data_IF_270075199809
#
_entry.id   IF_270075199809
#
_cell.length_a   1.000
_cell.length_b   1.000
_cell.length_c   1.000
_cell.angle_alpha   90.00
_cell.angle_beta   90.00
_cell.angle_gamma   90.00
#
_symmetry.space_group_name_H-M   'P 1'
#
loop_
_entity.id
_entity.type
_entity.pdbx_description
1 polymer ?
#
# COMPACT_ATOMS: atom_id res chain seq x y z
N UNK A 1 17.58 14.16 8.15
CA UNK A 1 17.05 13.68 8.64
C UNK A 1 17.60 11.57 8.26
N UNK A 2 18.48 11.18 9.50
CA UNK A 2 18.81 9.60 8.96
C UNK A 2 18.18 8.84 9.69
N UNK A 3 17.40 7.66 8.81
CA UNK A 3 17.01 6.22 9.47
C UNK A 3 18.26 5.09 9.49
N UNK A 4 18.73 4.39 10.25
CA UNK A 4 19.93 3.10 10.55
C UNK A 4 19.18 2.13 10.87
N UNK A 5 19.43 0.87 10.80
CA UNK A 5 18.80 -0.35 11.18
C UNK A 5 20.04 -1.51 10.80
N UNK A 6 19.60 -2.36 11.04
CA UNK A 6 20.30 -3.58 10.62
C UNK A 6 19.34 -4.57 10.46
N UNK A 7 19.35 -5.27 9.07
CA UNK A 7 18.34 -6.27 9.02
C UNK A 7 19.07 -7.20 8.58
N UNK A 8 18.80 -8.91 8.59
CA UNK A 8 19.47 -10.11 8.38
C UNK A 8 20.99 -9.93 7.68
N UNK A 9 21.72 -8.84 8.27
CA UNK A 9 23.17 -8.70 8.41
C UNK A 9 23.37 -7.68 7.79
N UNK A 10 22.79 -7.00 7.02
CA UNK A 10 22.83 -6.05 6.11
C UNK A 10 22.86 -4.44 6.84
N UNK A 11 23.96 -3.89 7.27
CA UNK A 11 23.82 -2.42 7.88
C UNK A 11 23.39 -1.00 6.55
N UNK A 12 22.18 -0.83 7.24
CA UNK A 12 21.58 -0.18 6.05
C UNK A 12 21.11 1.68 6.33
N UNK A 13 21.88 2.72 5.76
CA UNK A 13 21.48 4.04 6.12
C UNK A 13 20.64 4.51 5.34
N UNK A 14 19.42 4.88 5.54
CA UNK A 14 18.53 5.94 4.85
C UNK A 14 18.81 7.23 5.23
N UNK A 15 18.83 7.95 4.09
CA UNK A 15 18.81 9.59 4.20
C UNK A 15 17.06 9.97 3.83
N UNK A 16 16.24 10.44 4.91
CA UNK A 16 14.65 10.07 4.56
C UNK A 16 14.44 11.11 3.40
N UNK A 17 15.36 12.29 3.46
CA UNK A 17 14.94 13.48 3.05
C UNK A 17 15.22 13.31 1.01
N UNK A 18 16.69 12.94 1.43
CA UNK A 18 17.32 12.88 -0.50
C UNK A 18 16.25 11.61 -1.00
N UNK A 19 16.21 10.34 -0.15
CA UNK A 19 15.56 8.78 -0.22
C UNK A 19 16.39 8.09 -0.72
N UNK A 20 17.85 8.77 0.06
CA UNK A 20 19.44 7.73 -1.13
C UNK A 20 19.29 7.15 0.06
N UNK A 21 19.73 5.74 -0.25
CA UNK A 21 19.89 4.35 0.54
C UNK A 21 21.22 3.98 0.37
N UNK A 22 21.92 3.63 1.70
CA UNK A 22 23.63 3.14 1.69
C UNK A 22 23.47 1.80 2.31
N UNK A 23 23.89 0.65 1.45
CA UNK A 23 24.56 -0.45 2.35
C UNK A 23 25.95 -0.25 2.68
N UNK A 24 26.52 -0.57 3.85
CA UNK A 24 27.41 -0.19 4.68
C UNK A 24 28.57 -0.99 5.55
N UNK A 25 29.44 -0.62 5.47
CA UNK A 25 30.17 -1.30 6.20
C UNK A 25 30.10 -0.92 8.00
N UNK A 26 30.72 -1.87 8.67
CA UNK A 26 30.27 -1.67 10.07
C UNK A 26 30.90 0.01 10.58
N UNK A 27 32.03 0.24 10.51
CA UNK A 27 32.65 1.42 10.38
C UNK A 27 32.17 2.59 9.98
N UNK A 28 31.39 2.58 8.50
CA UNK A 28 30.48 3.72 8.12
C UNK A 28 29.35 3.83 8.96
N UNK A 29 28.68 2.54 9.47
CA UNK A 29 27.37 2.71 10.21
C UNK A 29 27.24 3.25 11.43
N UNK A 30 28.87 2.93 12.16
CA UNK A 30 29.37 3.17 13.40
C UNK A 30 29.44 5.03 13.68
N UNK A 31 30.12 5.47 12.51
CA UNK A 31 30.36 7.11 12.41
C UNK A 31 28.94 7.59 11.64
N UNK A 32 28.18 7.23 11.14
CA UNK A 32 26.92 7.59 10.88
C UNK A 32 26.05 7.96 12.16
N UNK A 33 25.60 6.86 13.13
CA UNK A 33 25.46 7.21 14.19
C UNK A 33 25.81 8.11 15.26
N UNK A 34 27.07 8.19 15.11
CA UNK A 34 27.66 9.88 15.90
C UNK A 34 27.30 10.93 14.86
N UNK A 35 27.29 10.93 13.82
CA UNK A 35 27.01 12.06 13.18
C UNK A 35 25.38 12.50 13.21
N UNK A 36 24.48 11.59 13.52
CA UNK A 36 23.01 11.80 13.19
C UNK A 36 22.52 12.25 14.32
N UNK A 37 23.88 12.23 15.85
CA UNK A 37 23.55 12.65 16.72
C UNK A 37 23.88 14.06 17.26
N UNK A 38 24.38 14.73 16.30
CA UNK A 38 25.44 15.87 16.62
C UNK A 38 24.98 16.79 15.49
N UNK A 39 24.31 16.63 14.17
CA UNK A 39 24.41 17.16 12.75
C UNK A 39 23.05 17.42 12.78
N UNK A 40 22.71 18.47 12.82
CA UNK A 40 21.14 19.05 13.00
C UNK A 40 20.52 19.11 11.78
N UNK A 41 19.31 19.09 11.46
CA UNK A 41 18.52 19.22 10.68
C UNK A 41 18.77 20.46 9.74
N UNK A 42 19.57 20.73 8.19
CA UNK A 42 19.45 21.90 8.03
C UNK A 42 18.78 22.12 6.79
N UNK A 43 18.58 22.93 6.29
CA UNK A 43 18.21 23.80 5.20
C UNK A 43 18.79 23.63 4.03
N UNK A 44 20.20 23.45 4.08
CA UNK A 44 21.11 22.49 2.82
C UNK A 44 22.26 21.98 3.58
N UNK A 45 22.68 20.65 2.56
CA UNK A 45 24.12 20.30 3.56
C UNK A 45 25.04 21.03 3.52
N UNK A 46 25.98 20.87 4.65
CA UNK A 46 26.80 21.78 4.71
C UNK A 46 28.32 21.15 5.17
N UNK A 47 29.42 21.18 4.64
CA UNK A 47 30.62 20.18 4.88
C UNK A 47 30.87 19.81 6.38
N UNK A 48 31.18 18.45 6.83
CA UNK A 48 31.66 18.49 8.09
C UNK A 48 32.34 19.62 8.86
N UNK A 49 32.25 19.80 10.15
CA UNK A 49 33.03 20.72 10.91
C UNK A 49 34.23 19.72 11.51
N UNK A 50 35.06 20.60 11.96
CA UNK A 50 36.49 19.93 12.70
C UNK A 50 35.68 19.23 13.81
N UNK A 51 34.85 19.40 14.54
CA UNK A 51 34.35 19.56 15.72
C UNK A 51 33.20 18.08 15.37
N UNK A 52 32.64 18.04 14.77
CA UNK A 52 32.14 16.91 14.24
C UNK A 52 33.09 15.31 13.76
N UNK A 53 33.87 16.28 13.17
CA UNK A 53 34.90 15.23 12.75
C UNK A 53 35.62 14.57 13.84
N UNK A 54 36.00 15.49 14.65
CA UNK A 54 36.55 14.88 16.33
C UNK A 54 36.06 14.64 17.24
N UNK A 55 34.27 14.47 17.01
CA UNK A 55 33.54 13.61 17.72
C UNK A 55 33.64 12.42 17.47
N UNK A 56 33.85 11.94 15.82
CA UNK A 56 33.54 10.64 15.30
C UNK A 56 34.31 9.93 15.68
N UNK A 57 35.95 10.41 15.87
CA UNK A 57 37.15 10.09 16.35
C UNK A 57 37.09 9.36 17.55
N UNK A 58 36.86 10.70 18.20
CA UNK A 58 36.72 10.32 20.08
C UNK A 58 36.01 9.04 20.36
N UNK A 59 35.03 9.03 19.66
CA UNK A 59 33.71 7.96 19.54
C UNK A 59 34.18 6.34 18.99
N UNK A 60 35.32 6.47 18.10
CA UNK A 60 35.64 5.26 17.43
C UNK A 60 37.03 5.02 17.65
N UNK A 61 38.11 5.79 17.86
CA UNK A 61 39.22 5.64 18.38
C UNK A 61 40.16 4.01 18.87
N UNK A 62 38.81 3.54 19.63
CA UNK A 62 38.89 2.27 20.64
C UNK A 62 38.61 1.14 19.67
N UNK A 63 37.61 0.81 18.63
CA UNK A 63 37.35 -0.12 17.80
C UNK A 63 37.81 -0.10 16.52
N UNK A 64 38.15 1.33 15.75
CA UNK A 64 38.82 1.13 14.48
C UNK A 64 39.94 1.75 14.66
N UNK A 65 41.14 1.75 13.37
CA UNK A 65 42.10 2.32 13.60
C UNK A 65 41.86 3.92 12.76
N UNK A 66 43.04 4.71 13.16
CA UNK A 66 42.90 6.42 12.67
C UNK A 66 42.88 6.57 11.05
N UNK A 67 43.53 6.12 10.30
CA UNK A 67 43.40 5.60 8.88
C UNK A 67 42.03 4.99 8.16
N UNK A 68 41.04 4.34 9.04
CA UNK A 68 40.21 3.51 8.29
C UNK A 68 39.36 4.93 9.04
N UNK A 69 39.08 5.61 10.04
CA UNK A 69 38.09 6.69 10.80
C UNK A 69 38.01 7.98 9.64
N UNK A 70 39.57 8.32 9.34
CA UNK A 70 40.06 9.37 8.74
C UNK A 70 38.95 9.15 6.68
N UNK A 71 38.95 7.85 6.37
CA UNK A 71 38.57 7.31 5.08
C UNK A 71 37.05 7.22 4.79
N UNK A 72 36.71 6.20 6.22
CA UNK A 72 34.98 6.86 6.21
C UNK A 72 34.37 8.21 6.49
N UNK A 73 35.29 9.03 7.17
CA UNK A 73 34.71 10.61 7.10
C UNK A 73 34.97 11.48 5.96
N UNK A 74 36.33 10.65 5.32
CA UNK A 74 36.07 11.08 3.85
C UNK A 74 34.99 10.77 2.95
N UNK A 75 34.06 9.15 2.84
CA UNK A 75 33.36 8.67 2.07
C UNK A 75 31.87 9.53 2.40
N UNK A 76 31.90 10.16 3.74
CA UNK A 76 30.67 10.52 4.36
C UNK A 76 30.50 12.25 3.78
N UNK A 77 31.53 12.60 3.67
CA UNK A 77 31.46 13.85 3.30
C UNK A 77 31.78 13.86 1.15
N UNK A 78 31.70 13.00 0.58
CA UNK A 78 31.61 12.87 -0.58
C UNK A 78 30.19 12.93 -0.80
N UNK A 79 29.58 11.95 0.16
CA UNK A 79 28.20 11.91 0.26
C UNK A 79 27.28 13.05 0.69
N UNK A 80 27.78 13.32 1.61
CA UNK A 80 27.10 14.54 1.90
C UNK A 80 27.06 16.13 0.97
N UNK A 81 28.18 15.89 -0.13
CA UNK A 81 28.27 16.65 -1.17
C UNK A 81 27.53 16.54 -2.36
N UNK A 82 27.45 15.01 -2.46
CA UNK A 82 26.68 14.51 -3.44
C UNK A 82 24.92 14.68 -3.07
N UNK A 83 24.40 15.80 -1.88
CA UNK A 83 22.70 15.62 -1.41
C UNK A 83 22.41 14.08 -1.40
N UNK A 84 23.19 13.40 -0.89
CA UNK A 84 22.53 11.99 -0.42
C UNK A 84 22.65 11.52 0.81
N UNK A 85 23.46 11.99 1.85
CA UNK A 85 23.24 11.90 3.31
C UNK A 85 23.24 13.56 4.02
N UNK A 86 22.25 13.66 4.78
CA UNK A 86 21.71 14.94 5.51
C UNK A 86 21.47 15.80 4.88
N UNK A 87 20.22 15.31 4.05
CA UNK A 87 20.40 16.42 2.96
C UNK A 87 18.69 17.24 3.33
N UNK A 88 18.48 18.10 2.85
CA UNK A 88 17.60 19.10 3.62
C UNK A 88 16.07 18.66 3.11
N UNK A 89 15.06 19.07 3.53
CA UNK A 89 13.89 18.55 3.74
C UNK A 89 12.99 19.32 2.61
N UNK A 90 13.32 19.28 1.19
CA UNK A 90 12.68 20.12 0.19
C UNK A 90 11.12 20.18 0.00
N UNK A 91 10.72 18.83 0.36
CA UNK A 91 9.37 18.74 0.47
C UNK A 91 8.07 19.37 1.20
N UNK A 92 8.89 19.79 2.31
CA UNK A 92 8.05 20.95 3.39
C UNK A 92 7.01 22.05 2.58
N UNK A 93 7.68 23.04 1.43
CA UNK A 93 7.81 23.89 1.21
C UNK A 93 6.75 23.64 0.32
N UNK A 94 6.31 22.19 -0.48
CA UNK A 94 5.25 21.33 -1.08
C UNK A 94 3.45 21.61 -0.62
N UNK A 95 3.67 21.32 0.71
CA UNK A 95 2.53 21.48 1.60
C UNK A 95 1.69 22.50 1.38
N UNK A 96 2.52 23.73 0.62
CA UNK A 96 1.28 25.29 1.31
C UNK A 96 0.88 25.08 -0.40
N UNK A 97 1.17 24.84 -1.32
CA UNK A 97 0.38 24.57 -2.21
C UNK A 97 -0.67 23.42 -2.21
N UNK A 98 -0.92 22.27 -1.50
CA UNK A 98 -2.14 21.47 -1.60
C UNK A 98 -3.35 21.94 -1.13
N UNK A 99 -3.23 22.96 -0.72
CA UNK A 99 -4.72 24.22 -0.44
C UNK A 99 -5.23 24.60 -1.58
N UNK A 100 -4.07 25.12 -2.68
CA UNK A 100 -4.49 25.99 -3.91
C UNK A 100 -4.93 24.68 -5.76
N UNK A 101 -3.66 23.05 -4.98
CA UNK A 101 -4.17 22.54 -5.65
C UNK A 101 -5.69 22.09 -6.40
N UNK A 102 -5.38 21.76 -7.39
CA UNK A 102 -6.81 20.91 -8.46
C UNK A 102 -6.72 19.68 -7.89
N UNK A 103 -7.79 19.27 -7.35
CA UNK A 103 -8.27 17.93 -7.29
C UNK A 103 -9.26 17.31 -8.22
N UNK A 104 -8.71 16.58 -9.64
CA UNK A 104 -9.06 15.88 -10.54
C UNK A 104 -9.37 14.64 -9.80
N UNK A 105 -10.89 13.86 -9.66
CA UNK A 105 -10.97 11.98 -9.71
C UNK A 105 -10.94 11.73 -10.61
N UNK A 106 -9.43 10.72 -10.16
CA UNK A 106 -8.70 9.65 -10.82
C UNK A 106 -9.24 8.50 -11.27
N UNK A 107 -9.91 8.35 -10.04
CA UNK A 107 -10.46 6.92 -9.55
C UNK A 107 -11.80 6.95 -8.93
N UNK A 108 -12.68 5.71 -9.21
CA UNK A 108 -13.92 5.33 -8.55
C UNK A 108 -13.36 3.92 -8.83
N UNK A 109 -14.20 3.73 -6.73
CA UNK A 109 -14.05 2.25 -6.40
C UNK A 109 -15.89 1.73 -6.37
N UNK A 110 -16.32 1.42 -7.67
CA UNK A 110 -17.80 0.86 -7.97
C UNK A 110 -18.63 -0.42 -6.48
N UNK A 111 -19.23 0.37 -6.23
CA UNK A 111 -20.08 -1.11 -5.06
C UNK A 111 -21.20 -1.88 -6.03
N UNK A 112 -20.32 -2.51 -6.94
CA UNK A 112 -21.35 -3.03 -7.72
C UNK A 112 -22.37 -4.41 -6.67
N UNK A 113 -21.69 -4.91 -5.72
CA UNK A 113 -23.04 -5.41 -4.79
C UNK A 113 -22.74 -4.77 -3.19
N UNK A 114 -23.91 -4.23 -3.01
CA UNK A 114 -23.63 -4.71 -1.30
C UNK A 114 -24.70 -6.38 -0.94
N UNK A 115 -24.18 -7.18 -0.83
CA UNK A 115 -24.47 -8.45 -0.73
C UNK A 115 -23.02 -9.60 -1.26
N UNK A 116 -23.03 -10.50 -0.52
CA UNK A 116 -21.94 -11.19 -0.65
C UNK A 116 -22.71 -12.70 -0.46
N UNK A 117 -21.54 -14.00 -1.37
CA UNK A 117 -21.71 -15.25 -1.54
C UNK A 117 -20.97 -15.65 -0.16
N UNK A 118 -20.19 -15.29 0.30
CA UNK A 118 -19.13 -15.78 1.54
C UNK A 118 -19.43 -15.00 3.03
N UNK A 119 -19.60 -15.22 4.42
CA UNK A 119 -19.23 -14.77 5.23
C UNK A 119 -18.27 -14.70 6.11
N UNK A 120 -17.15 -13.75 5.53
CA UNK A 120 -16.03 -13.73 5.94
C UNK A 120 -16.00 -13.06 7.36
N UNK A 121 -15.55 -13.36 8.66
CA UNK A 121 -15.51 -13.06 10.09
C UNK A 121 -14.99 -11.51 10.12
N UNK A 122 -14.36 -11.36 9.65
CA UNK A 122 -13.56 -10.31 9.65
C UNK A 122 -14.34 -8.85 8.54
N UNK A 123 -14.84 -9.52 7.85
CA UNK A 123 -15.57 -8.49 7.09
C UNK A 123 -16.54 -6.96 7.41
N UNK A 124 -15.39 -5.89 7.47
CA UNK A 124 -15.84 -4.95 7.85
C UNK A 124 -17.16 -3.88 6.60
N UNK A 125 -17.68 -5.14 5.71
CA UNK A 125 -18.55 -4.67 5.00
C UNK A 125 -20.00 -5.34 5.46
N UNK A 126 -19.68 -6.05 6.93
CA UNK A 126 -20.82 -6.99 7.29
C UNK A 126 -21.59 -7.64 6.00
N UNK A 127 -20.88 -8.45 5.51
CA UNK A 127 -20.96 -9.81 4.30
C UNK A 127 -21.60 -8.67 2.97
N UNK A 128 -20.85 -7.80 2.98
CA UNK A 128 -21.33 -6.85 2.31
C UNK A 128 -22.66 -5.70 2.24
N UNK A 129 -23.21 -5.71 3.29
CA UNK A 129 -23.89 -4.89 3.68
C UNK A 129 -24.06 -3.48 3.67
N UNK A 130 -22.40 -3.51 4.39
CA UNK A 130 -22.35 -2.24 4.77
C UNK A 130 -23.04 -0.70 5.43
N UNK A 131 -23.54 -1.82 6.69
CA UNK A 131 -24.08 -1.14 7.95
C UNK A 131 -25.60 -0.84 7.35
N UNK A 132 -26.12 -1.31 6.29
CA UNK A 132 -27.10 -0.96 5.32
C UNK A 132 -28.54 -2.08 4.89
N UNK A 133 -28.44 -1.60 3.99
CA UNK A 133 -29.29 -2.85 2.81
C UNK A 133 -28.42 -3.18 1.93
N UNK A 134 -28.91 -4.66 1.87
CA UNK A 134 -28.44 -5.49 0.59
C UNK A 134 -29.10 -4.76 -0.49
N UNK A 135 -28.39 -4.85 -2.02
CA UNK A 135 -28.83 -4.13 -2.90
C UNK A 135 -27.86 -4.24 -3.91
N UNK A 136 -27.70 -4.62 -5.22
CA UNK A 136 -26.82 -4.72 -6.50
C UNK A 136 -27.52 -3.33 -7.18
N UNK A 137 -26.06 -3.15 -7.92
CA UNK A 137 -26.11 -1.53 -8.48
C UNK A 137 -26.66 -1.59 -9.96
N UNK A 138 -27.43 -0.77 -10.42
CA UNK A 138 -28.27 -0.81 -11.81
C UNK A 138 -26.88 -0.33 -12.64
N UNK A 139 -27.40 -0.81 -14.04
CA UNK A 139 -26.66 -0.33 -15.39
C UNK A 139 -26.70 1.19 -15.30
N UNK A 140 -27.68 2.31 -15.25
CA UNK A 140 -28.01 3.52 -14.84
C UNK A 140 -27.22 4.37 -13.75
N UNK A 141 -27.23 3.70 -12.48
CA UNK A 141 -26.59 4.40 -11.47
C UNK A 141 -24.91 4.04 -11.77
N UNK A 142 -24.17 2.50 -12.53
CA UNK A 142 -22.49 2.49 -12.95
C UNK A 142 -22.67 4.00 -14.13
N UNK A 143 -23.26 4.03 -15.20
CA UNK A 143 -23.51 4.94 -15.90
C UNK A 143 -23.21 6.21 -15.84
N UNK A 144 -23.93 6.93 -14.70
CA UNK A 144 -23.73 7.51 -14.01
C UNK A 144 -22.58 8.20 -13.47
N UNK A 145 -22.47 7.02 -12.96
CA UNK A 145 -20.54 7.07 -12.18
C UNK A 145 -19.35 7.45 -13.00
N UNK A 146 -19.63 6.75 -14.56
CA UNK A 146 -18.84 6.75 -15.14
C UNK A 146 -18.80 8.28 -16.18
N UNK A 147 -20.04 8.83 -16.21
CA UNK A 147 -20.02 10.08 -16.85
C UNK A 147 -19.45 11.28 -15.60
N UNK A 148 -19.95 10.46 -14.38
CA UNK A 148 -18.91 11.69 -13.73
C UNK A 148 -17.77 11.80 -13.13
N UNK A 149 -17.05 10.06 -13.74
CA UNK A 149 -15.47 10.55 -13.35
C UNK A 149 -15.23 10.83 -14.81
N UNK A 150 -16.08 11.28 -15.79
CA UNK A 150 -15.38 11.58 -16.86
C UNK A 150 -15.32 13.24 -17.04
N UNK A 151 -16.40 13.95 -16.30
CA UNK A 151 -16.68 15.01 -16.02
C UNK A 151 -15.89 15.86 -15.07
N UNK A 152 -15.32 14.79 -14.00
CA UNK A 152 -14.81 15.59 -12.53
C UNK A 152 -13.00 14.98 -12.93
N UNK A 153 -12.74 14.68 -14.21
CA UNK A 153 -11.13 14.11 -14.38
C UNK A 153 -10.56 15.16 -15.04
N UNK A 154 -10.75 16.21 -15.66
CA UNK A 154 -10.11 17.33 -16.15
C UNK A 154 -9.75 16.88 -17.39
N UNK A 155 -8.42 16.96 -17.42
CA UNK A 155 -7.54 16.80 -18.44
C UNK A 155 -6.73 15.83 -18.52
N UNK A 156 -7.11 14.87 -17.51
CA UNK A 156 -6.48 13.14 -16.77
C UNK A 156 -7.36 12.32 -18.03
N UNK A 157 -6.01 11.70 -19.00
CA UNK A 157 -6.13 10.59 -19.68
C UNK A 157 -6.89 9.62 -19.32
N UNK A 158 -5.81 8.91 -18.38
CA UNK A 158 -6.02 7.38 -17.72
C UNK A 158 -7.08 7.52 -16.08
N UNK A 159 -8.25 7.11 -16.48
CA UNK A 159 -9.22 7.09 -15.66
C UNK A 159 -9.46 5.21 -14.84
N UNK A 160 -9.50 5.20 -13.47
CA UNK A 160 -9.26 3.84 -12.96
C UNK A 160 -10.69 3.25 -12.69
N UNK A 161 -11.19 2.30 -12.52
CA UNK A 161 -12.27 1.78 -11.80
C UNK A 161 -12.14 0.26 -11.46
N UNK A 162 -12.63 0.59 -10.29
CA UNK A 162 -12.16 -1.13 -9.38
C UNK A 162 -14.02 -1.50 -9.19
N UNK A 163 -14.23 -2.57 -9.38
CA UNK A 163 -15.53 -2.93 -9.27
C UNK A 163 -14.95 -4.50 -8.05
N UNK A 164 -16.34 -3.55 -7.30
CA UNK A 164 -15.47 -3.72 -5.46
C UNK A 164 -17.52 -4.09 -4.83
N UNK A 165 -17.30 -3.78 -3.63
CA UNK A 165 -18.79 -4.05 -2.81
C UNK A 165 -17.99 -5.54 -1.86
N UNK A 166 -19.85 -5.97 -2.00
CA UNK A 166 -19.39 -7.50 -1.30
C UNK A 166 -18.73 -8.61 -2.25
N UNK A 167 -19.75 -8.91 -3.28
CA UNK A 167 -19.00 -9.82 -4.61
C UNK A 167 -19.30 -9.16 -5.68
N UNK A 168 -18.71 -8.59 -6.83
CA UNK A 168 -18.84 -8.61 -7.64
C UNK A 168 -19.64 -9.21 -8.66
N UNK A 169 -19.05 -10.39 -8.85
CA UNK A 169 -19.55 -11.07 -9.73
C UNK A 169 -21.25 -11.78 -9.38
N UNK A 170 -21.65 -11.44 -8.67
CA UNK A 170 -23.05 -11.17 -8.05
C UNK A 170 -23.89 -10.47 -8.98
N UNK A 171 -23.07 -9.32 -9.53
CA UNK A 171 -23.67 -8.27 -10.56
C UNK A 171 -23.32 -8.25 -12.13
N UNK A 172 -22.68 -9.67 -12.41
CA UNK A 172 -21.98 -9.73 -13.67
C UNK A 172 -22.19 -8.72 -14.74
N UNK A 173 -23.47 -9.21 -15.14
CA UNK A 173 -24.14 -8.56 -16.21
C UNK A 173 -23.82 -7.01 -16.51
N UNK A 174 -23.90 -6.40 -14.89
CA UNK A 174 -23.86 -5.01 -15.23
C UNK A 174 -22.76 -4.42 -14.90
N UNK A 175 -21.26 -5.21 -14.29
CA UNK A 175 -19.78 -5.09 -14.66
C UNK A 175 -19.78 -4.88 -16.25
N UNK A 176 -19.77 -6.30 -17.22
CA UNK A 176 -20.25 -6.72 -18.87
C UNK A 176 -20.24 -4.85 -19.44
N UNK A 177 -21.55 -4.89 -18.89
CA UNK A 177 -22.14 -3.61 -19.61
C UNK A 177 -21.37 -2.17 -19.02
N UNK A 178 -20.86 -1.95 -18.16
CA UNK A 178 -20.18 -0.62 -17.49
C UNK A 178 -18.64 -0.73 -18.34
N UNK A 179 -18.21 -2.35 -18.21
CA UNK A 179 -16.87 -1.91 -18.96
C UNK A 179 -17.32 -1.86 -20.29
N UNK A 180 -18.18 -2.24 -21.50
CA UNK A 180 -19.10 -1.57 -22.46
C UNK A 180 -19.01 -0.44 -22.87
N UNK A 181 -19.85 0.23 -21.97
CA UNK A 181 -20.27 1.40 -21.91
C UNK A 181 -18.83 2.42 -21.69
N UNK A 182 -17.67 2.17 -21.05
CA UNK A 182 -17.04 3.29 -20.23
C UNK A 182 -15.87 2.84 -21.87
N UNK A 183 -15.87 1.59 -22.28
CA UNK A 183 -14.81 1.72 -23.28
C UNK A 183 -15.32 2.19 -24.75
N UNK A 184 -16.70 2.39 -25.04
CA UNK A 184 -17.25 3.54 -26.20
C UNK A 184 -17.00 4.73 -25.95
N UNK A 185 -16.93 4.99 -24.49
CA UNK A 185 -16.95 6.45 -24.52
C UNK A 185 -15.20 7.16 -24.57
N UNK A 186 -14.39 6.18 -24.33
CA UNK A 186 -12.83 6.45 -24.17
C UNK A 186 -12.52 7.48 -25.36
N UNK A 187 -12.43 7.45 -26.76
CA UNK A 187 -12.38 8.22 -27.75
C UNK A 187 -13.45 9.40 -27.82
N UNK A 188 -14.36 9.40 -27.76
CA UNK A 188 -15.07 11.05 -28.04
C UNK A 188 -14.81 11.86 -26.62
N UNK A 189 -14.58 10.82 -25.34
CA UNK A 189 -13.50 12.38 -24.11
C UNK A 189 -12.20 12.02 -24.54
N UNK A 190 -11.45 11.72 -25.09
CA UNK A 190 -9.69 11.24 -24.83
C UNK A 190 -9.56 10.45 -23.49
N UNK A 191 -10.32 9.82 -23.18
CA UNK A 191 -9.78 9.06 -21.99
C UNK A 191 -9.89 7.27 -22.51
N UNK A 192 -9.04 7.17 -21.02
CA UNK A 192 -8.17 5.41 -21.33
C UNK A 192 -9.02 5.06 -20.01
N UNK A 193 -9.75 4.10 -19.78
CA UNK A 193 -10.67 3.12 -18.50
C UNK A 193 -9.26 2.50 -18.11
N UNK A 194 -8.88 1.99 -17.14
CA UNK A 194 -8.30 0.88 -16.62
C UNK A 194 -9.26 0.24 -15.55
N UNK A 195 -9.85 -0.59 -16.00
CA UNK A 195 -10.56 -1.58 -15.14
C UNK A 195 -10.15 -2.82 -14.34
N UNK A 196 -9.96 -2.36 -12.76
CA UNK A 196 -9.60 -3.58 -11.67
C UNK A 196 -11.34 -4.44 -11.27
N UNK A 197 -10.87 -5.27 -11.10
CA UNK A 197 -11.84 -6.18 -10.38
C UNK A 197 -11.72 -6.86 -9.19
N UNK A 198 -11.97 -7.16 -7.86
CA UNK A 198 -11.79 -7.97 -6.69
C UNK A 198 -12.85 -8.85 -6.31
N UNK A 199 -12.54 -9.86 -6.61
CA UNK A 199 -13.20 -11.33 -6.21
C UNK A 199 -13.08 -11.99 -4.98
N UNK A 200 -13.77 -12.78 -4.43
CA UNK A 200 -13.58 -14.02 -3.81
C UNK A 200 -13.39 -15.15 -4.42
N UNK A 201 -13.56 -15.29 -5.86
CA UNK A 201 -13.35 -16.82 -6.93
C UNK A 201 -14.73 -17.42 -7.17
N UNK A 202 -15.33 -17.66 -6.02
CA UNK A 202 -16.66 -18.51 -5.74
C UNK A 202 -17.28 -18.70 -7.16
N UNK A 203 -17.71 -17.57 -7.71
CA UNK A 203 -18.33 -17.78 -9.19
C UNK A 203 -17.59 -17.51 -10.48
N UNK A 204 -16.71 -17.38 -10.11
CA UNK A 204 -15.53 -17.48 -11.34
C UNK A 204 -15.76 -18.38 -12.36
N UNK A 205 -15.77 -18.52 -13.36
CA UNK A 205 -15.64 -19.45 -14.36
C UNK A 205 -14.80 -19.02 -15.69
N UNK A 206 -15.22 -19.77 -17.00
CA UNK A 206 -14.06 -19.68 -18.23
C UNK A 206 -14.91 -18.32 -18.58
N UNK A 207 -15.92 -17.79 -18.88
CA UNK A 207 -16.28 -17.16 -19.37
C UNK A 207 -15.74 -15.74 -19.10
N UNK A 208 -16.05 -15.83 -17.25
CA UNK A 208 -15.61 -14.83 -17.00
C UNK A 208 -14.46 -14.60 -16.85
N UNK A 209 -13.32 -15.64 -16.52
CA UNK A 209 -12.12 -15.42 -16.95
C UNK A 209 -11.48 -15.56 -18.59
N UNK A 210 -12.25 -15.54 -19.33
CA UNK A 210 -11.90 -15.28 -21.20
C UNK A 210 -12.49 -13.30 -21.30
N UNK A 211 -13.30 -12.88 -20.11
CA UNK A 211 -13.49 -11.79 -20.42
C UNK A 211 -13.24 -10.62 -19.38
N UNK A 212 -12.63 -11.61 -18.49
CA UNK A 212 -11.37 -10.52 -17.62
C UNK A 212 -9.82 -10.05 -18.39
N UNK A 213 -9.16 -11.42 -18.81
CA UNK A 213 -8.51 -11.56 -19.95
C UNK A 213 -8.53 -10.61 -21.00
N UNK A 214 -9.52 -9.99 -21.65
CA UNK A 214 -9.51 -9.18 -22.46
C UNK A 214 -9.60 -8.12 -22.18
N UNK A 215 -10.63 -7.71 -20.91
CA UNK A 215 -10.70 -6.14 -20.21
C UNK A 215 -10.31 -5.58 -19.47
N UNK A 216 -9.63 -6.87 -18.22
CA UNK A 216 -9.18 -6.02 -16.84
C UNK A 216 -7.92 -5.89 -17.28
N UNK A 217 -7.52 -4.54 -16.19
CA UNK A 217 -6.27 -4.50 -16.33
C UNK A 217 -5.59 -4.81 -15.16
N UNK A 218 -6.18 -5.41 -14.25
CA UNK A 218 -5.60 -5.96 -13.17
C UNK A 218 -7.09 -6.79 -12.50
N UNK A 219 -6.97 -8.29 -11.87
CA UNK A 219 -7.67 -9.22 -11.26
C UNK A 219 -7.05 -8.90 -9.67
N UNK A 220 -7.80 -8.84 -8.95
CA UNK A 220 -7.72 -9.37 -7.31
C UNK A 220 -8.31 -10.31 -6.80
N UNK A 221 -7.42 -11.60 -6.74
CA UNK A 221 -8.01 -12.74 -5.95
C UNK A 221 -7.78 -12.90 -4.58
N UNK A 222 -9.08 -12.59 -3.80
CA UNK A 222 -9.17 -12.77 -2.37
C UNK A 222 -9.15 -14.35 -2.02
N UNK A 223 -7.59 -14.61 -1.38
CA UNK A 223 -7.48 -16.07 -0.44
C UNK A 223 -6.69 -15.50 1.01
N UNK A 224 -6.69 -16.33 1.66
CA UNK A 224 -6.20 -15.61 3.22
C UNK A 224 -5.08 -16.87 3.02
N UNK A 225 -4.36 -17.41 2.74
CA UNK A 225 -3.27 -18.77 2.86
C UNK A 225 -3.46 -19.90 2.91
N UNK A 226 -2.83 -20.94 3.85
CA UNK A 226 -3.10 -22.24 4.08
C UNK A 226 -4.68 -22.94 3.85
N UNK A 227 -5.28 -23.93 3.77
CA UNK A 227 -6.79 -23.97 3.60
C UNK A 227 -7.20 -23.87 5.16
N UNK A 228 -6.64 -24.16 6.13
CA UNK A 228 -6.99 -23.81 7.34
C UNK A 228 -7.29 -22.75 7.69
N UNK A 229 -6.34 -21.50 7.38
CA UNK A 229 -6.29 -20.26 7.70
C UNK A 229 -7.23 -19.40 6.68
N UNK A 230 -7.21 -19.74 5.49
CA UNK A 230 -8.53 -19.41 4.83
C UNK A 230 -10.16 -19.65 5.02
N UNK A 231 -10.25 -20.90 5.13
CA UNK A 231 -11.39 -21.37 6.18
C UNK A 231 -11.80 -21.29 6.84
N UNK A 232 -11.37 -20.92 7.96
CA UNK A 232 -11.81 -20.51 9.08
C UNK A 232 -11.78 -18.76 9.08
N UNK A 233 -11.15 -18.29 8.36
CA UNK A 233 -11.80 -16.65 8.18
C UNK A 233 -12.79 -16.54 6.91
N UNK A 234 -12.87 -17.46 5.90
CA UNK A 234 -13.86 -17.27 4.36
C UNK A 234 -14.96 -17.89 4.56
N UNK A 235 -15.67 -18.90 5.21
CA UNK A 235 -16.41 -19.45 5.26
C UNK A 235 -17.93 -19.12 4.34
N UNK A 236 -17.88 -20.18 3.85
CA UNK A 236 -19.40 -19.77 3.24
C UNK A 236 -20.56 -19.71 4.62
N UNK A 237 -21.46 -19.10 4.20
CA UNK A 237 -22.45 -19.01 5.00
C UNK A 237 -23.41 -20.44 5.50
N UNK A 238 -22.91 -21.36 5.45
CA UNK A 238 -23.23 -22.50 5.71
C UNK A 238 -22.05 -22.97 7.04
N UNK A 239 -21.20 -22.47 7.14
CA UNK A 239 -19.96 -22.43 7.73
C UNK A 239 -19.00 -23.60 7.06
N UNK A 240 -19.10 -23.97 5.72
CA UNK A 240 -18.44 -24.87 4.78
C UNK A 240 -16.89 -24.06 4.61
N UNK A 241 -15.73 -24.57 4.07
CA UNK A 241 -14.57 -23.76 4.10
C UNK A 241 -14.67 -23.26 2.10
N UNK A 242 -14.08 -22.45 2.04
CA UNK A 242 -13.72 -22.15 0.28
C UNK A 242 -13.01 -22.43 -0.28
N UNK A 243 -11.55 -22.87 0.10
CA UNK A 243 -10.71 -23.40 -0.36
C UNK A 243 -10.50 -24.22 -1.21
N UNK A 244 -10.97 -25.23 -1.21
CA UNK A 244 -10.90 -26.26 -2.29
C UNK A 244 -11.68 -25.96 -3.44
N UNK A 245 -12.75 -25.08 -3.53
CA UNK A 245 -13.62 -24.76 -4.66
C UNK A 245 -12.89 -23.09 -4.84
N UNK A 246 -12.16 -22.53 -4.40
CA UNK A 246 -11.69 -21.48 -5.08
C UNK A 246 -9.79 -21.74 -5.93
N UNK A 247 -9.05 -22.61 -5.02
CA UNK A 247 -7.92 -22.40 -5.46
C UNK A 247 -7.62 -22.97 -7.10
N UNK A 248 -8.31 -24.13 -7.54
CA UNK A 248 -8.27 -24.40 -8.39
C UNK A 248 -8.03 -23.70 -9.95
N UNK A 249 -9.67 -22.63 -9.34
CA UNK A 249 -10.04 -21.64 -10.56
C UNK A 249 -9.17 -20.68 -10.21
N UNK A 250 -8.63 -19.99 -9.30
CA UNK A 250 -7.28 -19.10 -9.38
C UNK A 250 -5.76 -19.68 -9.96
N UNK A 251 -5.86 -21.02 -9.76
CA UNK A 251 -4.48 -21.69 -10.55
C UNK A 251 -4.98 -21.17 -11.60
N UNK A 252 -5.91 -21.87 -12.42
CA UNK A 252 -6.25 -22.01 -13.70
C UNK A 252 -6.65 -19.99 -14.20
N UNK A 253 -7.12 -19.32 -13.63
CA UNK A 253 -7.31 -17.86 -13.82
C UNK A 253 -5.45 -17.57 -13.92
N UNK A 254 -5.21 -17.50 -13.13
CA UNK A 254 -3.71 -16.85 -12.44
C UNK A 254 -2.60 -17.26 -14.21
N UNK A 255 -2.72 -18.36 -14.46
CA UNK A 255 -1.45 -19.02 -15.14
C UNK A 255 -2.57 -18.55 -17.03
N UNK A 256 -3.41 -17.89 -17.17
CA UNK A 256 -4.28 -17.82 -18.05
C UNK A 256 -3.93 -16.33 -18.05
N UNK A 257 -3.73 -15.29 -17.01
CA UNK A 257 -3.58 -13.92 -17.79
C UNK A 257 -2.15 -13.80 -18.49
N UNK A 258 -1.24 -14.83 -18.08
CA UNK A 258 -0.01 -13.91 -18.97
C UNK A 258 0.45 -13.25 -18.59
N UNK A 259 1.07 -12.32 -19.12
CA UNK A 259 1.86 -10.80 -19.03
C UNK A 259 1.15 -10.14 -18.05
N UNK A 260 -0.37 -9.98 -17.94
CA UNK A 260 -1.36 -9.10 -17.30
C UNK A 260 -1.16 -9.10 -16.21
N UNK A 261 -1.46 -7.67 -15.37
CA UNK A 261 -2.03 -8.06 -13.82
C UNK A 261 -2.57 -8.74 -13.42
N UNK A 262 -2.39 -9.41 -11.94
CA UNK A 262 -3.17 -10.01 -11.51
C UNK A 262 -2.18 -9.55 -9.94
N UNK A 263 -3.42 -10.12 -8.52
CA UNK A 263 -2.53 -10.06 -7.21
C UNK A 263 -3.77 -11.17 -6.46
N UNK A 264 -2.73 -12.62 -5.83
CA UNK A 264 -3.33 -12.99 -4.82
C UNK A 264 -3.17 -12.39 -3.48
N UNK A 265 -4.57 -12.01 -3.04
CA UNK A 265 -4.70 -10.99 -1.91
C UNK A 265 -5.31 -11.24 -0.66
N UNK A 266 -4.03 -11.94 0.26
CA UNK A 266 -4.93 -12.25 1.73
C UNK A 266 -4.65 -11.33 2.54
N UNK A 267 -5.47 -11.24 3.60
CA UNK A 267 -5.78 -11.03 5.03
C UNK A 267 -4.90 -11.86 5.93
N UNK A 268 -4.18 -11.53 6.90
CA UNK A 268 -3.66 -12.76 8.03
C UNK A 268 -4.19 -11.95 9.31
N UNK A 269 -4.47 -12.59 10.32
CA UNK A 269 -4.69 -12.32 11.84
C UNK A 269 -4.14 -12.30 12.78
N UNK A 270 -4.52 -12.22 13.87
CA UNK A 270 -3.81 -13.00 15.33
C UNK A 270 -3.51 -14.60 15.53
N UNK A 271 -4.45 -14.94 14.51
CA UNK A 271 -4.91 -16.29 14.35
C UNK A 271 -3.59 -17.40 13.49
N UNK A 272 -2.78 -16.52 12.74
CA UNK A 272 -1.63 -16.63 11.47
C UNK A 272 -1.09 -15.78 11.58
N UNK A 273 -0.22 -15.54 13.14
CA UNK A 273 1.02 -14.89 13.32
C UNK A 273 1.84 -14.84 12.11
N UNK A 274 2.41 -16.07 11.87
CA UNK A 274 2.88 -17.15 11.12
C UNK A 274 2.91 -16.63 9.34
N UNK A 275 2.18 -15.56 8.88
CA UNK A 275 1.46 -15.28 7.79
C UNK A 275 2.68 -15.40 6.43
N UNK A 276 3.88 -15.39 6.74
CA UNK A 276 4.70 -15.85 5.95
C UNK A 276 4.76 -17.11 5.44
N UNK A 277 3.74 -17.92 6.11
CA UNK A 277 4.27 -19.35 5.45
C UNK A 277 2.87 -19.39 4.14
N UNK A 278 1.61 -18.67 5.00
CA UNK A 278 0.70 -17.85 3.95
C UNK A 278 1.09 -17.75 2.91
N UNK A 279 2.08 -16.84 2.68
CA UNK A 279 2.37 -16.25 1.42
C UNK A 279 3.60 -17.38 0.80
N UNK A 280 4.77 -17.92 1.08
CA UNK A 280 5.05 -18.88 0.93
C UNK A 280 4.55 -19.89 0.07
N UNK A 281 3.28 -20.55 0.66
CA UNK A 281 2.07 -21.59 0.24
C UNK A 281 1.64 -20.86 -1.21
N UNK A 282 1.20 -19.16 -1.37
CA UNK A 282 0.37 -19.32 -2.41
C UNK A 282 1.85 -19.18 -3.51
N UNK A 283 3.09 -18.81 -3.42
CA UNK A 283 4.24 -19.52 -4.36
C UNK A 283 3.97 -21.03 -4.97
N UNK A 284 4.34 -21.32 -3.56
CA UNK A 284 4.37 -22.79 -3.64
C UNK A 284 3.11 -23.27 -4.65
N UNK A 285 2.27 -22.86 -4.66
CA UNK A 285 1.22 -22.81 -5.19
C UNK A 285 1.01 -22.53 -7.13
N UNK A 286 2.16 -22.04 -7.73
CA UNK A 286 2.35 -21.02 -8.56
C UNK A 286 1.85 -19.97 -8.38
N UNK A 287 1.48 -19.44 -7.54
CA UNK A 287 1.11 -17.83 -7.85
C UNK A 287 2.47 -16.74 -8.12
N UNK A 288 2.37 -16.11 -8.83
CA UNK A 288 4.04 -15.12 -9.26
C UNK A 288 3.58 -13.67 -8.30
N UNK A 289 2.43 -12.94 -8.35
CA UNK A 289 1.78 -11.88 -7.30
C UNK A 289 0.89 -12.10 -6.43
N UNK A 290 1.97 -11.68 -5.78
CA UNK A 290 1.15 -11.75 -4.02
C UNK A 290 0.52 -10.42 -3.17
N UNK A 291 -0.11 -10.63 -2.64
CA UNK A 291 -0.31 -9.63 -1.08
C UNK A 291 -0.75 -10.32 -0.22
N UNK A 292 -0.34 -9.56 0.84
CA UNK A 292 -0.75 -9.97 2.48
C UNK A 292 -0.99 -8.74 3.42
N UNK A 293 -1.92 -8.83 3.55
CA UNK A 293 -3.15 -7.42 4.40
C UNK A 293 -2.85 -7.74 5.72
N UNK A 294 -2.83 -7.12 7.04
CA UNK A 294 -2.68 -7.11 8.21
C UNK A 294 -4.35 -7.13 8.30
N UNK A 295 -5.23 -7.55 9.17
CA UNK A 295 -6.66 -7.67 9.18
C UNK A 295 -6.58 -6.37 9.97
N UNK A 296 -7.33 -5.40 9.98
CA UNK A 296 -7.70 -4.37 10.62
C UNK A 296 -9.12 -4.10 11.18
N UNK A 297 -9.12 -3.79 12.87
CA UNK A 297 -10.56 -4.31 13.05
C UNK A 297 -10.46 -4.24 14.88
N UNK A 298 -11.69 -3.78 15.63
CA UNK A 298 -11.76 -3.61 16.74
C UNK A 298 -11.15 -4.30 17.83
N UNK A 299 -10.31 -3.64 18.85
CA UNK A 299 -9.68 -4.37 19.93
C UNK A 299 -10.29 -5.98 20.28
N UNK A 300 -11.70 -5.55 20.70
CA UNK A 300 -12.38 -6.53 21.49
C UNK A 300 -12.51 -8.25 20.45
N UNK A 301 -11.81 -7.90 19.12
CA UNK A 301 -12.34 -8.85 18.28
C UNK A 301 -11.14 -10.17 18.49
N UNK A 302 -11.36 -11.47 18.56
CA UNK A 302 -10.34 -12.21 18.84
C UNK A 302 -9.18 -12.16 17.63
N UNK A 303 -9.68 -11.97 16.99
CA UNK A 303 -8.90 -12.13 15.49
C UNK A 303 -7.92 -10.56 15.68
N UNK A 304 -8.25 -10.10 16.13
CA UNK A 304 -7.56 -8.61 15.90
C UNK A 304 -6.05 -8.18 16.82
N UNK A 305 -5.12 -7.88 15.18
CA UNK A 305 -3.78 -7.87 16.21
C UNK A 305 -3.80 -6.82 17.13
N UNK A 306 -2.65 -7.04 17.76
CA UNK A 306 -2.52 -6.33 19.21
C UNK A 306 -0.83 -6.07 19.27
N UNK A 307 -0.78 -4.13 19.96
CA UNK A 307 0.63 -4.77 19.97
C UNK A 307 1.39 -5.46 20.95
N UNK A 308 1.04 -6.49 21.72
CA UNK A 308 1.92 -7.80 22.04
C UNK A 308 2.00 -8.82 21.14
N UNK A 309 1.26 -8.66 19.96
CA UNK A 309 1.73 -9.32 18.42
C UNK A 309 2.74 -8.54 17.86
N UNK A 310 2.83 -7.51 17.56
CA UNK A 310 4.39 -7.03 17.11
C UNK A 310 5.65 -7.46 16.83
N UNK A 311 6.08 -7.48 17.79
CA UNK A 311 7.05 -8.59 18.37
C UNK A 311 7.18 -9.67 17.06
N UNK A 312 6.34 -10.56 17.36
CA UNK A 312 6.57 -11.55 16.57
C UNK A 312 6.17 -11.47 15.15
N UNK A 313 5.50 -10.18 14.92
CA UNK A 313 5.11 -10.10 13.06
C UNK A 313 6.23 -9.24 12.70
N UNK A 314 6.78 -8.79 13.67
CA UNK A 314 8.35 -8.12 12.77
C UNK A 314 9.23 -9.16 12.77
N UNK A 315 9.54 -10.32 13.75
CA UNK A 315 10.30 -11.28 13.07
C UNK A 315 10.18 -12.07 11.91
N UNK A 316 8.35 -12.08 11.66
CA UNK A 316 8.38 -12.66 10.92
C UNK A 316 8.31 -12.06 8.95
N UNK A 317 8.81 -10.56 9.47
CA UNK A 317 8.74 -10.24 7.94
C UNK A 317 10.14 -10.29 7.85
N UNK A 318 11.45 -9.80 9.18
CA UNK A 318 12.56 -10.53 8.13
C UNK A 318 12.70 -11.80 7.79
N UNK A 319 12.18 -12.83 8.36
CA UNK A 319 11.95 -14.53 8.13
C UNK A 319 11.59 -14.44 6.37
N UNK A 320 10.30 -13.77 6.51
CA UNK A 320 9.77 -13.98 4.89
C UNK A 320 11.15 -13.33 4.10
N UNK A 321 11.34 -12.03 4.19
CA UNK A 321 12.56 -10.90 3.65
C UNK A 321 13.59 -11.99 2.93
N UNK A 322 13.97 -13.05 4.23
CA UNK A 322 15.30 -13.67 4.08
C UNK A 322 15.01 -14.51 2.92
N UNK A 323 13.90 -15.40 3.20
CA UNK A 323 13.29 -16.24 2.26
C UNK A 323 13.16 -15.98 0.70
N UNK A 324 12.36 -14.52 0.85
CA UNK A 324 12.45 -14.19 -0.59
C UNK A 324 13.69 -13.79 -1.45
N UNK A 325 14.67 -13.34 -0.46
CA UNK A 325 15.81 -13.07 -1.16
C UNK A 325 16.74 -14.40 -1.86
N UNK A 326 16.07 -16.00 -0.69
CA UNK A 326 16.88 -17.07 -0.93
C UNK A 326 16.16 -17.42 -2.76
N UNK A 327 14.72 -17.60 -2.72
CA UNK A 327 13.67 -17.74 -3.71
C UNK A 327 14.36 -17.10 -5.18
N UNK A 328 14.56 -15.51 -4.66
CA UNK A 328 15.00 -14.73 -5.43
C UNK A 328 16.46 -15.46 -6.57
N UNK A 329 17.31 -15.89 -5.63
CA UNK A 329 18.67 -16.38 -6.30
C UNK A 329 18.72 -17.38 -6.73
N UNK A 330 17.65 -18.22 -6.00
CA UNK A 330 17.35 -19.77 -6.93
C UNK A 330 16.44 -19.65 -7.77
N UNK A 331 16.09 -19.01 -9.01
CA UNK A 331 14.92 -18.75 -9.84
C UNK A 331 13.52 -18.89 -9.49
N UNK A 332 13.55 -19.10 -8.23
CA UNK A 332 12.10 -19.24 -7.48
C UNK A 332 11.41 -18.07 -7.22
N UNK A 333 11.94 -16.66 -7.79
CA UNK A 333 11.18 -15.71 -7.33
C UNK A 333 9.52 -15.82 -6.96
N UNK A 334 9.26 -14.57 -6.86
CA UNK A 334 7.85 -13.95 -6.72
C UNK A 334 7.78 -12.72 -6.25
N UNK A 335 6.52 -12.15 -6.96
CA UNK A 335 6.45 -10.29 -6.55
C UNK A 335 5.34 -10.54 -5.26
N UNK A 336 5.87 -10.25 -4.15
CA UNK A 336 5.14 -9.24 -2.90
C UNK A 336 4.98 -8.02 -2.88
N UNK A 337 4.25 -7.81 -2.52
CA UNK A 337 3.46 -6.36 -2.97
C UNK A 337 4.50 -5.59 -2.16
N UNK A 338 4.22 -5.57 -0.56
CA UNK A 338 4.82 -4.68 0.28
C UNK A 338 6.20 -4.56 0.27
N UNK A 339 6.92 -5.96 -0.15
CA UNK A 339 8.45 -5.40 -0.96
C UNK A 339 8.55 -4.43 -2.20
N UNK A 340 7.56 -4.36 -3.07
CA UNK A 340 7.62 -3.85 -4.35
C UNK A 340 7.95 -2.29 -3.99
N UNK A 341 9.09 -1.93 -3.61
CA UNK A 341 9.76 -0.32 -3.76
C UNK A 341 10.79 -0.05 -4.31
N UNK A 342 10.17 1.11 -4.79
CA UNK A 342 10.96 2.32 -6.11
C UNK A 342 11.85 2.78 -5.52
N UNK A 343 12.82 3.11 -4.98
CA UNK A 343 14.07 3.70 -4.43
C UNK A 343 14.43 4.76 -6.07
N UNK A 344 14.52 3.97 -7.33
CA UNK A 344 15.17 5.30 -8.12
C UNK A 344 14.38 5.97 -8.30
N UNK A 345 12.96 5.95 -8.57
CA UNK A 345 12.25 7.34 -8.56
C UNK A 345 10.97 7.45 -7.81
N UNK A 346 10.48 6.51 -7.15
CA UNK A 346 9.11 6.79 -6.18
C UNK A 346 8.23 7.21 -7.15
N UNK A 347 7.18 7.43 -6.64
CA UNK A 347 5.27 8.19 -6.76
C UNK A 347 5.89 9.55 -7.17
N UNK A 348 4.76 10.40 -7.57
CA UNK A 348 5.02 12.09 -7.68
C UNK A 348 4.76 12.60 -6.43
N UNK A 349 5.29 13.34 -5.99
CA UNK A 349 5.55 14.09 -4.76
C UNK A 349 4.00 14.38 -4.00
N UNK A 350 2.95 14.48 -4.97
CA UNK A 350 1.64 14.52 -4.20
C UNK A 350 1.08 12.91 -3.71
N UNK A 351 1.97 11.82 -4.03
CA UNK A 351 1.42 11.10 -3.73
C UNK A 351 2.24 10.50 -2.46
N UNK A 352 3.61 10.88 -2.41
CA UNK A 352 4.40 10.85 -1.35
C UNK A 352 3.97 11.48 0.14
N UNK A 353 2.92 12.67 -0.30
CA UNK A 353 2.65 13.43 0.60
C UNK A 353 1.21 12.71 1.35
N UNK A 354 0.58 12.67 0.12
CA UNK A 354 -0.84 12.57 0.84
C UNK A 354 -1.75 11.27 0.58
N UNK A 355 -1.17 10.07 -0.11
CA UNK A 355 -1.14 8.99 -0.13
C UNK A 355 -2.17 8.26 -1.36
N UNK A 356 -3.07 7.64 -1.13
CA UNK A 356 -3.91 6.96 -2.04
C UNK A 356 -5.32 8.16 -2.86
N UNK A 357 -5.27 9.53 -2.23
CA UNK A 357 -5.99 10.32 -2.35
C UNK A 357 -7.58 10.03 -2.27
N UNK A 358 -7.78 9.12 -1.65
CA UNK A 358 -9.43 9.34 -0.94
C UNK A 358 -9.71 10.66 -0.49
N UNK A 359 -10.88 10.61 -0.60
CA UNK A 359 -11.96 11.69 -1.05
C UNK A 359 -11.48 12.80 -1.49
N UNK A 360 -11.08 13.36 -2.38
CA UNK A 360 -10.19 13.88 -3.48
C UNK A 360 -9.99 13.72 -4.84
N UNK A 361 -8.82 12.41 -5.20
CA UNK A 361 -8.54 11.69 -6.61
C UNK A 361 -9.28 10.33 -6.55
N UNK A 362 -9.79 9.66 -5.37
CA UNK A 362 -10.34 8.73 -5.20
C UNK A 362 -11.56 8.25 -4.60
N UNK A 363 -12.89 8.07 -5.02
CA UNK A 363 -14.09 8.01 -4.39
C UNK A 363 -14.57 6.59 -4.77
N UNK A 364 -15.76 6.07 -3.56
CA UNK A 364 -16.20 5.46 -3.82
C UNK A 364 -17.58 5.64 -3.83
N UNK A 365 -18.47 4.48 -4.91
CA UNK A 365 -19.80 4.76 -5.63
C UNK A 365 -20.79 3.53 -4.56
N UNK A 366 -21.71 4.26 -3.93
CA UNK A 366 -22.92 2.90 -3.41
C UNK A 366 -23.90 2.38 -4.70
N UNK A 367 -24.34 1.58 -4.51
CA UNK A 367 -25.45 1.09 -5.31
C UNK A 367 -26.28 2.48 -5.58
N UNK A 368 -26.41 3.20 -4.81
CA UNK A 368 -27.69 4.01 -5.29
C UNK A 368 -26.69 5.78 -5.95
N UNK A 369 -25.40 5.60 -5.66
CA UNK A 369 -24.74 6.06 -6.87
C UNK A 369 -24.54 7.96 -5.26
N UNK A 370 -24.27 7.38 -4.20
CA UNK A 370 -23.56 8.10 -3.21
C UNK A 370 -22.40 8.16 -3.08
N UNK A 371 -21.52 8.86 -3.29
CA UNK A 371 -20.20 9.16 -2.82
C UNK A 371 -19.68 9.23 -1.40
N UNK A 372 -18.79 8.50 -0.99
CA UNK A 372 -17.58 8.79 -0.11
C UNK A 372 -16.58 8.48 -0.63
N UNK A 373 -15.84 9.01 0.44
CA UNK A 373 -14.41 9.30 0.23
C UNK A 373 -13.52 8.10 0.14
N UNK A 374 -13.69 6.61 0.59
CA UNK A 374 -13.24 5.76 -0.10
C UNK A 374 -14.38 4.50 0.87
N UNK A 375 -14.30 3.14 -0.17
CA UNK A 375 -15.22 2.26 0.74
C UNK A 375 -15.09 2.15 1.91
N UNK A 376 -14.15 2.42 2.91
CA UNK A 376 -14.20 1.96 4.38
C UNK A 376 -15.14 2.86 4.59
N UNK A 377 -15.24 4.24 4.34
CA UNK A 377 -16.41 4.91 4.81
C UNK A 377 -17.56 5.17 4.68
N UNK A 378 -17.78 4.12 3.13
CA UNK A 378 -19.41 3.57 3.14
C UNK A 378 -20.24 3.45 4.34
N UNK A 379 -21.26 3.66 4.09
CA UNK A 379 -22.36 3.93 5.41
C UNK A 379 -22.51 4.82 6.82
N UNK A 380 -20.95 5.39 6.66
CA UNK A 380 -21.02 6.86 7.39
C UNK A 380 -21.20 7.88 7.29
N UNK A 381 -22.60 8.60 7.33
CA UNK A 381 -23.10 9.39 7.35
C UNK A 381 -22.87 10.54 7.04
N UNK A 382 -21.44 10.88 7.93
CA UNK A 382 -20.19 12.29 8.23
C UNK A 382 -19.28 12.53 7.44
N UNK A 383 -19.61 11.09 6.25
CA UNK A 383 -18.73 10.62 5.26
C UNK A 383 -19.16 11.18 4.10
N UNK A 384 -20.60 11.25 3.86
CA UNK A 384 -21.13 11.42 2.80
C UNK A 384 -20.63 12.80 2.12
N UNK A 385 -20.17 12.24 0.96
CA UNK A 385 -19.28 13.46 -0.39
C UNK A 385 -20.84 14.33 -1.11
N UNK A 386 -21.80 13.50 -1.52
CA UNK A 386 -22.81 13.90 -2.15
C UNK A 386 -23.54 12.74 -3.03
N UNK A 387 -23.44 12.69 -4.48
CA UNK A 387 -23.87 11.56 -5.53
C UNK A 387 -23.76 11.95 -6.94
N UNK A 388 -23.52 10.99 -7.26
CA UNK A 388 -22.90 11.03 -8.68
C UNK A 388 -24.01 12.12 -9.71
N UNK A 389 -24.99 12.43 -9.64
CA UNK A 389 -26.27 13.61 -9.68
C UNK A 389 -26.09 15.02 -9.39
N UNK A 390 -25.63 14.90 -8.23
CA UNK A 390 -25.68 16.27 -7.97
C UNK A 390 -23.87 16.49 -7.79
N UNK A 391 -23.27 15.61 -7.85
CA UNK A 391 -21.90 15.62 -7.49
C UNK A 391 -21.00 16.01 -6.38
N UNK A 392 -19.97 16.55 -5.80
CA UNK A 392 -19.54 16.24 -4.47
C UNK A 392 -19.86 17.40 -3.89
N UNK A 393 -21.04 17.88 -2.74
CA UNK A 393 -21.48 19.06 -2.55
C UNK A 393 -20.84 19.21 -1.31
N UNK A 394 -20.55 18.03 -0.33
CA UNK A 394 -19.81 18.06 1.29
C UNK A 394 -18.19 18.72 1.07
N UNK A 395 -18.40 19.99 0.72
CA UNK A 395 -17.05 20.41 0.46
C UNK A 395 -15.91 20.68 1.72
N UNK A 396 -16.70 20.64 2.70
CA UNK A 396 -15.94 20.46 4.27
C UNK A 396 -15.20 19.42 4.59
N UNK A 397 -15.79 17.90 4.16
CA UNK A 397 -15.47 16.72 4.29
C UNK A 397 -13.91 16.50 3.52
N UNK A 398 -14.61 16.65 1.93
CA UNK A 398 -13.37 16.67 0.84
C UNK A 398 -12.10 17.51 1.50
N UNK A 399 -12.22 18.91 1.78
CA UNK A 399 -11.55 19.38 2.41
C UNK A 399 -10.69 19.31 3.07
N UNK A 400 -10.75 18.23 4.23
CA UNK A 400 -10.41 18.19 5.39
C UNK A 400 -8.88 16.72 4.56
N UNK A 401 -10.06 15.90 3.61
CA UNK A 401 -9.51 14.98 3.32
C UNK A 401 -7.72 15.47 2.09
N UNK A 402 -8.31 16.61 1.32
CA UNK A 402 -7.62 17.23 0.60
C UNK A 402 -6.08 17.94 1.63
N UNK A 403 -6.32 18.39 2.38
CA UNK A 403 -5.05 18.70 3.92
C UNK A 403 -5.03 17.39 4.73
N UNK A 404 -5.24 16.73 4.32
CA UNK A 404 -4.54 15.06 5.11
C UNK A 404 -3.26 15.08 4.47
N UNK A 405 -1.83 14.98 5.11
CA UNK A 405 -1.00 14.87 4.44
C UNK A 405 0.25 14.49 5.61
N UNK A 406 1.35 14.19 5.29
CA UNK A 406 2.60 13.93 5.99
C UNK A 406 2.96 14.53 6.99
N UNK A 407 2.55 15.84 6.79
CA UNK A 407 3.50 17.08 7.45
C UNK A 407 2.66 17.44 8.16
N UNK A 408 0.99 17.21 8.14
CA UNK A 408 -0.34 17.60 9.02
C UNK A 408 -0.57 16.47 9.81
N UNK A 409 0.03 15.45 9.82
CA UNK A 409 -0.29 14.26 11.06
C UNK A 409 1.51 14.47 11.70
N UNK A 410 0.80 14.58 12.92
CA UNK A 410 2.06 14.94 13.95
C UNK A 410 3.06 13.76 14.15
N UNK A 411 2.69 12.82 14.46
CA UNK A 411 3.42 11.32 14.35
C UNK A 411 4.26 10.47 13.14
N UNK A 412 3.69 11.62 11.57
CA UNK A 412 4.33 11.05 10.31
C UNK A 412 5.17 12.25 10.27
N UNK A 413 5.69 13.34 10.87
CA UNK A 413 6.61 14.73 10.54
C UNK A 413 7.88 14.11 10.33
N UNK A 414 8.17 13.94 11.81
CA UNK A 414 9.80 12.82 12.27
C UNK A 414 9.86 11.08 11.84
N UNK A 415 8.66 10.78 11.22
CA UNK A 415 8.92 9.75 10.87
C UNK A 415 9.44 9.00 9.32
N UNK A 416 10.77 8.08 9.68
CA UNK A 416 11.65 7.57 8.50
C UNK A 416 10.79 7.04 7.20
N UNK A 417 9.53 6.28 7.63
CA UNK A 417 8.32 5.98 6.41
C UNK A 417 8.08 6.79 5.94
N UNK A 418 7.87 8.65 6.20
CA UNK A 418 6.50 9.15 5.65
C UNK A 418 6.44 9.35 4.29
N UNK A 419 7.60 9.42 3.44
CA UNK A 419 8.02 9.50 2.16
C UNK A 419 7.18 7.60 1.05
N UNK A 420 7.59 6.73 1.78
CA UNK A 420 7.40 5.41 1.40
C UNK A 420 5.60 5.20 1.86
N UNK A 421 5.65 5.63 2.83
CA UNK A 421 4.07 5.03 3.62
C UNK A 421 2.67 6.40 3.08
N UNK A 422 3.55 7.30 2.87
CA UNK A 422 2.28 8.57 2.92
C UNK A 422 1.59 8.84 3.55
N UNK A 423 1.44 8.47 4.64
CA UNK A 423 0.78 9.27 5.79
C UNK A 423 -0.28 7.79 6.22
N UNK A 424 0.13 6.84 5.89
CA UNK A 424 -0.91 5.49 6.21
C UNK A 424 -2.21 5.80 5.84
N UNK A 425 -3.52 4.88 6.31
CA UNK A 425 -5.01 5.00 5.70
C UNK A 425 -5.56 5.57 6.73
N UNK A 426 -6.42 7.03 5.95
CA UNK A 426 -7.22 7.83 6.48
C UNK A 426 -8.48 6.86 7.44
N UNK A 427 -9.06 5.71 6.87
CA UNK A 427 -10.24 5.29 7.76
C UNK A 427 -9.57 4.27 8.66
N UNK A 428 -8.40 3.65 8.27
CA UNK A 428 -7.71 3.28 9.72
C UNK A 428 -7.53 4.02 11.20
N UNK A 429 -6.78 5.32 10.54
CA UNK A 429 -6.58 6.43 11.68
C UNK A 429 -7.71 6.70 11.91
N UNK A 430 -8.93 6.85 11.79
CA UNK A 430 -10.70 7.46 11.93
C UNK A 430 -11.08 6.76 12.85
N UNK A 431 -11.27 5.25 12.50
CA UNK A 431 -11.62 4.14 13.48
C UNK A 431 -11.07 3.98 14.73
N UNK A 432 -9.76 3.98 14.75
CA UNK A 432 -9.13 4.02 16.28
C UNK A 432 -8.52 5.00 16.91
N UNK A 433 -8.99 6.62 16.18
CA UNK A 433 -8.36 7.50 16.65
C UNK A 433 -9.76 9.18 16.49
N UNK A 434 -10.95 8.64 15.59
CA UNK A 434 -11.86 9.31 15.67
C UNK A 434 -11.37 10.22 14.79
N UNK A 435 -10.16 10.63 14.14
CA UNK A 435 -9.39 11.27 13.46
C UNK A 435 -8.79 11.25 11.91
N UNK A 436 -8.91 11.70 10.88
CA UNK A 436 -8.09 11.05 9.80
C UNK A 436 -6.75 11.51 9.84
N UNK A 437 -5.95 12.37 10.36
CA UNK A 437 -5.47 13.20 10.75
C UNK A 437 -4.56 12.16 11.86
N UNK A 438 -4.76 11.71 12.54
CA UNK A 438 -3.99 10.59 13.20
C UNK A 438 -3.25 9.45 12.42
N UNK A 439 -2.68 8.82 13.10
CA UNK A 439 -2.12 7.46 13.06
C UNK A 439 -2.40 6.50 13.46
N UNK A 440 -2.46 4.73 12.74
CA UNK A 440 -2.94 3.34 13.02
C UNK A 440 -1.27 2.86 13.58
N UNK A 441 -1.59 3.46 15.63
CA UNK A 441 -0.01 2.86 15.28
C UNK A 441 0.39 1.50 15.40
N UNK A 442 -0.25 0.06 15.53
CA UNK A 442 -0.09 -0.98 14.98
C UNK A 442 0.50 -1.03 13.48
N UNK A 443 -0.03 -0.47 12.59
CA UNK A 443 -0.52 -0.01 11.19
C UNK A 443 1.04 0.52 10.71
N UNK A 444 1.17 1.57 11.63
CA UNK A 444 2.47 2.31 11.79
C UNK A 444 3.98 0.94 11.97
N UNK A 445 3.92 0.46 12.95
CA UNK A 445 5.25 -0.44 13.23
C UNK A 445 5.18 -1.43 12.28
N UNK A 446 4.11 -1.71 11.69
CA UNK A 446 4.23 -2.98 10.28
C UNK A 446 4.59 -2.27 9.03
N UNK A 447 3.75 -0.74 8.81
CA UNK A 447 4.48 -0.36 7.64
C UNK A 447 5.65 0.02 8.05
N UNK A 448 6.50 0.48 9.04
CA UNK A 448 8.02 0.88 9.15
C UNK A 448 9.19 -1.06 8.86
N UNK A 449 8.70 -1.57 9.32
CA UNK A 449 9.42 -2.93 9.28
C UNK A 449 9.11 -3.35 7.50
N UNK A 450 8.12 -3.11 6.82
CA UNK A 450 8.06 -3.51 5.65
C UNK A 450 8.64 -2.91 4.73
N UNK A 451 9.05 -1.86 4.75
CA UNK A 451 10.00 -0.93 4.36
C UNK A 451 11.27 -1.08 4.31
N UNK A 452 11.97 -1.70 5.53
CA UNK A 452 12.93 -1.89 6.33
C UNK A 452 13.94 -3.24 5.33
N UNK A 453 12.59 -4.14 5.30
CA UNK A 453 12.72 -5.43 4.25
C UNK A 453 13.01 -5.16 3.25
N UNK A 454 11.74 -3.86 2.55
CA UNK A 454 11.96 -4.04 1.26
C UNK A 454 13.50 -3.32 0.71
N UNK A 455 14.31 -2.44 1.78
CA UNK A 455 15.16 -2.32 1.43
C UNK A 455 16.00 -3.24 1.27
N UNK A 456 16.34 -3.56 2.36
CA UNK A 456 17.57 -4.64 2.58
C UNK A 456 17.20 -6.02 1.57
N UNK A 457 15.89 -5.88 1.24
CA UNK A 457 15.92 -6.95 -0.27
C UNK A 457 16.81 -6.54 -1.43
N UNK A 458 16.33 -5.30 -1.44
CA UNK A 458 17.31 -4.17 -2.57
C UNK A 458 18.74 -4.34 -2.51
N UNK A 459 19.67 -3.96 -1.38
CA UNK A 459 20.87 -4.16 -1.10
C UNK A 459 21.10 -5.21 -1.52
N UNK A 460 20.33 -6.67 -0.82
CA UNK A 460 20.87 -8.29 -1.04
C UNK A 460 21.03 -8.57 -2.64
N UNK A 461 20.32 -7.91 -3.25
CA UNK A 461 19.57 -8.42 -4.45
C UNK A 461 21.05 -7.58 -5.34
N UNK A 462 21.45 -6.47 -4.98
CA UNK A 462 22.42 -5.38 -5.89
C UNK A 462 24.07 -5.99 -5.53
N UNK A 463 24.13 -6.66 -4.42
CA UNK A 463 25.50 -7.20 -4.11
C UNK A 463 25.66 -8.46 -5.22
N UNK A 464 24.71 -9.44 -5.56
CA UNK A 464 24.66 -10.09 -6.32
C UNK A 464 25.13 -9.95 -8.00
N UNK A 465 24.55 -8.82 -8.08
CA UNK A 465 24.68 -8.32 -9.64
C UNK A 465 26.29 -7.69 -9.72
N UNK A 466 26.59 -7.01 -8.72
CA UNK A 466 28.38 -6.65 -9.11
C UNK A 466 28.93 -7.80 -8.91
N UNK A 467 28.75 -9.03 -8.01
CA UNK A 467 29.73 -9.71 -7.91
C UNK A 467 29.63 -11.31 -9.09
N UNK A 468 28.43 -10.92 -10.43
CA UNK A 468 28.40 -11.18 -11.25
C UNK A 468 29.00 -11.04 -12.80
#
# INVERSE_FOLDING_TARGET
MIHQYINNGYHIVLDVNSGSVHSVDALLYDAVEVLAKIVPDMEKPMPLTDDQKKAVREALVCKYSAEDIEDALSDIQELIDAEELFAADIYKDYVIDFKKRQTVVKALCLHIAHDCNLACKYCFAEEGEYHGRRALMSFEVGKKALDFLIAYSGNRINLEVDFFGGEPLMNWNVVKQLVEYGRSQEKEHNKKFRFTLTTNGVLLNDEIMEFCNREMSNVVLSLDGRPEVNDRMRPFRNGKGSYELIVPKFQKFAKSRGEKDYFVRGTFTRNNLDFGNDVLHYADLGFEKLSMEPVVAAPEEPYSIREEDLPQIMDEYDRLAKEFVKRQKEGRGFKFFHFMLDLSQGPCVAKRLSGCGSGTEYLAVTPWGDLYPCHQFVGNEEFLLGNVDTGVVNTKVRDEFKLCNVYAKEKCKNCFARFYCSGGCAANSFNFHGSITDAYDIGCEMQKKRIECAIMIRAALAEDEENN
#
